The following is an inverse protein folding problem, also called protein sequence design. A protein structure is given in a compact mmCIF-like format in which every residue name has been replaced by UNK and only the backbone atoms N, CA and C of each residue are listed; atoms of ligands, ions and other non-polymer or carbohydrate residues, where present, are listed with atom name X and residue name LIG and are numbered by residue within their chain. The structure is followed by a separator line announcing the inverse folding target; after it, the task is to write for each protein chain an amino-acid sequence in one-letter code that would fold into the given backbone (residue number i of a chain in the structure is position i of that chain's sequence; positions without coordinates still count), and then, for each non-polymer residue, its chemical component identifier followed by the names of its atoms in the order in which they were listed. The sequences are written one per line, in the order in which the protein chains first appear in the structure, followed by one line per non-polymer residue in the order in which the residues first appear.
data_IF_214877187104
#
_entry.id   IF_214877187104
#
_cell.length_a   1.000
_cell.length_b   1.000
_cell.length_c   1.000
_cell.angle_alpha   90.00
_cell.angle_beta   90.00
_cell.angle_gamma   90.00
#
_symmetry.space_group_name_H-M   'P 1'
#
loop_
_entity.id
_entity.type
_entity.pdbx_description
1 polymer ?
#
# COMPACT_ATOMS: atom_id res chain seq x y z
N UNK A 1 -17.25 -9.69 29.37
CA UNK A 1 -18.89 -8.99 28.46
C UNK A 1 -18.39 -8.26 27.05
N UNK A 2 -18.14 -9.77 26.13
CA UNK A 2 -17.37 -9.98 24.73
C UNK A 2 -18.19 -8.36 24.15
N UNK A 3 -17.44 -7.80 23.49
CA UNK A 3 -18.24 -6.12 22.54
C UNK A 3 -18.26 -7.46 21.04
N UNK A 4 -19.34 -8.15 20.47
CA UNK A 4 -18.87 -8.83 19.60
C UNK A 4 -18.68 -7.80 18.21
N UNK A 5 -18.56 -6.60 17.89
CA UNK A 5 -17.99 -6.00 17.29
C UNK A 5 -16.41 -5.17 17.08
N UNK A 6 -15.74 -5.57 17.62
CA UNK A 6 -14.36 -5.26 17.78
C UNK A 6 -13.83 -6.56 18.81
N UNK A 7 -13.94 -7.59 18.25
CA UNK A 7 -13.29 -8.80 18.16
C UNK A 7 -11.32 -8.44 18.25
N UNK A 8 -10.12 -9.29 18.83
CA UNK A 8 -9.11 -8.36 18.75
C UNK A 8 -8.54 -8.88 17.35
N UNK A 9 -9.25 -9.65 16.89
CA UNK A 9 -8.73 -10.50 15.18
C UNK A 9 -8.96 -9.23 14.55
N UNK A 10 -10.36 -8.70 14.67
CA UNK A 10 -11.06 -7.99 13.39
C UNK A 10 -10.07 -6.32 13.22
N UNK A 11 -9.65 -6.49 14.63
CA UNK A 11 -8.45 -5.02 15.06
C UNK A 11 -7.06 -5.69 14.32
N UNK A 12 -6.56 -6.53 14.01
CA UNK A 12 -5.48 -7.12 13.73
C UNK A 12 -5.92 -7.62 12.33
N UNK A 13 -6.56 -7.93 12.14
CA UNK A 13 -6.79 -8.13 10.49
C UNK A 13 -7.05 -6.86 9.41
N UNK A 14 -7.67 -6.07 10.38
CA UNK A 14 -7.67 -4.20 9.83
C UNK A 14 -6.09 -3.80 9.62
N UNK A 15 -5.27 -3.77 10.75
CA UNK A 15 -4.19 -3.74 10.59
C UNK A 15 -3.49 -4.06 9.88
N UNK A 16 -3.08 -5.14 9.61
CA UNK A 16 -2.45 -5.79 7.92
C UNK A 16 -2.97 -5.36 6.60
N UNK A 17 -4.49 -5.35 6.68
CA UNK A 17 -5.06 -4.84 5.74
C UNK A 17 -4.85 -3.17 5.49
N UNK A 18 -4.69 -2.05 6.65
CA UNK A 18 -3.61 -1.37 6.44
C UNK A 18 -2.94 -0.69 6.13
N UNK A 19 -1.51 -1.70 6.74
CA UNK A 19 -0.11 -1.67 6.17
C UNK A 19 -0.19 -1.72 4.85
N UNK A 20 -0.37 -3.21 4.53
CA UNK A 20 -0.57 -3.41 2.83
C UNK A 20 -0.68 -2.58 1.63
N UNK A 21 -2.09 -1.63 2.27
CA UNK A 21 -2.85 -0.71 1.45
C UNK A 21 -1.72 0.40 1.37
N UNK A 22 -1.32 0.66 2.47
CA UNK A 22 -0.69 2.16 2.98
C UNK A 22 0.79 2.11 2.30
N UNK A 23 1.66 0.86 2.72
CA UNK A 23 2.47 0.48 1.51
C UNK A 23 2.84 0.22 -0.15
N UNK A 24 1.16 -0.06 -0.55
CA UNK A 24 1.20 -0.03 -2.11
C UNK A 24 0.69 1.68 -2.24
N UNK A 25 -0.01 2.29 -1.52
CA UNK A 25 -0.21 3.54 -2.08
C UNK A 25 0.69 4.05 -1.93
N UNK A 26 1.34 4.18 -1.40
CA UNK A 26 2.82 5.09 -0.33
C UNK A 26 4.13 4.99 -1.36
N UNK A 27 3.82 3.46 -2.55
CA UNK A 27 4.93 3.33 -3.40
C UNK A 27 4.64 3.53 -5.04
N UNK A 28 2.96 3.72 -5.31
CA UNK A 28 2.58 4.32 -6.18
C UNK A 28 2.98 5.27 -6.69
N UNK A 29 3.53 5.78 -8.40
CA UNK A 29 3.95 7.04 -8.33
C UNK A 29 3.19 8.38 -8.36
N UNK A 30 1.83 8.13 -8.91
CA UNK A 30 0.72 9.25 -8.68
C UNK A 30 0.84 9.23 -7.59
N UNK A 31 0.47 8.80 -6.48
CA UNK A 31 -0.23 9.45 -5.33
C UNK A 31 1.32 9.93 -4.22
N UNK A 32 2.69 8.85 -4.61
CA UNK A 32 3.76 9.20 -4.09
C UNK A 32 4.41 10.41 -4.03
N UNK A 33 4.62 11.41 -5.01
CA UNK A 33 4.91 12.10 -5.41
C UNK A 33 5.05 13.33 -4.08
N UNK A 34 5.42 14.37 -3.99
CA UNK A 34 5.46 15.36 -3.35
C UNK A 34 4.58 16.48 -3.54
N UNK A 35 3.92 16.19 -4.87
CA UNK A 35 2.57 17.06 -5.15
C UNK A 35 1.42 16.79 -4.06
N UNK A 36 1.18 15.78 -3.44
CA UNK A 36 0.22 15.27 -3.00
C UNK A 36 -0.19 15.37 -0.97
N UNK A 37 -0.55 16.07 -0.60
CA UNK A 37 -0.23 16.46 1.25
C UNK A 37 -0.74 15.34 1.26
N UNK A 38 0.30 14.82 2.45
CA UNK A 38 0.67 14.11 3.62
C UNK A 38 -1.18 13.56 4.18
N UNK A 39 -1.84 14.68 3.89
CA UNK A 39 -3.02 14.53 4.85
C UNK A 39 -4.25 13.64 4.04
N UNK A 40 -4.04 14.24 3.03
CA UNK A 40 -5.22 13.68 1.81
C UNK A 40 -4.79 12.16 1.68
N UNK A 41 -3.57 11.77 1.38
CA UNK A 41 -2.57 10.64 1.40
C UNK A 41 -3.39 9.87 2.35
N UNK A 42 -2.80 10.02 4.17
CA UNK A 42 -3.36 9.51 4.60
C UNK A 42 -5.37 8.92 5.01
N UNK A 43 -5.93 10.09 4.48
CA UNK A 43 -7.07 9.93 4.24
C UNK A 43 -7.51 8.74 3.23
N UNK A 44 -6.93 8.76 2.35
CA UNK A 44 -6.88 8.16 0.75
C UNK A 44 -6.44 6.35 1.10
N UNK A 45 -5.22 6.46 2.25
CA UNK A 45 -5.18 4.79 2.36
C UNK A 45 -6.37 4.42 3.25
N UNK A 46 -7.20 5.13 4.59
CA UNK A 46 -8.03 5.29 5.07
C UNK A 46 -8.98 4.12 4.38
N UNK A 47 -9.43 5.32 3.46
CA UNK A 47 -10.92 5.06 2.44
C UNK A 47 -11.12 3.72 1.89
N UNK A 48 -9.41 3.38 1.33
CA UNK A 48 -9.18 2.19 0.33
C UNK A 48 -9.46 0.81 1.45
N UNK A 49 -8.77 1.25 2.76
CA UNK A 49 -8.67 0.31 3.61
C UNK A 49 -10.40 -0.52 3.59
N UNK A 50 -10.79 0.48 4.08
CA UNK A 50 -12.49 0.59 4.74
C UNK A 50 -13.16 -0.11 3.46
N UNK A 51 -12.68 0.24 2.23
CA UNK A 51 -13.79 -0.46 1.21
C UNK A 51 -13.02 -1.89 1.26
N UNK A 52 -12.12 -2.30 0.84
CA UNK A 52 -11.23 -3.31 0.57
C UNK A 52 -11.26 -4.17 1.88
N UNK A 53 -11.44 -3.84 2.86
CA UNK A 53 -11.38 -4.34 4.62
C UNK A 53 -12.32 -5.84 3.89
N UNK A 54 -13.57 -5.62 4.05
CA UNK A 54 -14.34 -6.56 4.28
C UNK A 54 -14.64 -7.42 3.16
N UNK A 55 -13.87 -7.48 1.53
CA UNK A 55 -14.05 -8.48 0.82
C UNK A 55 -12.66 -9.16 0.98
N UNK A 56 -11.40 -8.53 1.48
CA UNK A 56 -10.62 -9.49 1.86
C UNK A 56 -10.12 -9.99 3.31
N UNK A 57 -11.03 -9.46 4.34
CA UNK A 57 -10.88 -9.98 5.40
C UNK A 57 -11.21 -11.78 5.65
N UNK A 58 -11.77 -12.69 5.21
CA UNK A 58 -11.72 -13.79 5.63
C UNK A 58 -10.89 -14.65 4.63
N UNK A 59 -9.65 -13.71 3.80
CA UNK A 59 -8.76 -14.31 3.68
C UNK A 59 -7.40 -13.59 4.21
N UNK A 60 -7.96 -12.87 4.62
CA UNK A 60 -6.55 -12.94 6.35
C UNK A 60 -5.85 -13.70 6.87
N UNK A 61 -4.39 -14.10 7.14
CA UNK A 61 -4.11 -14.75 7.88
C UNK A 61 -4.38 -14.65 9.17
N UNK A 62 -5.40 -15.77 10.52
CA UNK A 62 -5.56 -15.11 11.49
C UNK A 62 -4.04 -15.75 12.24
N UNK A 63 -3.40 -14.97 13.19
CA UNK A 63 -2.14 -15.21 13.80
C UNK A 63 -2.15 -14.99 15.36
N UNK A 64 -2.00 -16.21 15.89
CA UNK A 64 -1.81 -16.02 17.47
C UNK A 64 -1.85 -14.35 17.76
N UNK A 65 -1.88 -14.09 18.99
CA UNK A 65 -1.14 -13.22 19.31
C UNK A 65 0.00 -12.66 20.14
N UNK A 66 0.70 -13.46 19.83
CA UNK A 66 1.93 -13.68 19.85
C UNK A 66 3.05 -12.20 19.09
N UNK A 67 3.19 -11.41 20.28
CA UNK A 67 3.97 -9.91 19.31
C UNK A 67 5.27 -10.75 18.43
N UNK A 68 5.73 -11.32 18.19
CA UNK A 68 7.05 -11.44 17.62
C UNK A 68 6.67 -11.84 16.58
N UNK A 69 5.53 -13.06 16.07
CA UNK A 69 4.92 -13.75 15.03
C UNK A 69 3.87 -12.36 14.26
N UNK A 70 3.60 -11.22 15.05
CA UNK A 70 2.47 -10.65 14.72
C UNK A 70 3.40 -9.57 14.16
N UNK A 71 4.77 -8.70 14.67
CA UNK A 71 5.48 -7.90 14.36
C UNK A 71 6.01 -8.91 12.62
N UNK A 72 6.10 -9.81 12.77
CA UNK A 72 7.24 -10.56 11.57
C UNK A 72 6.00 -10.50 10.29
N UNK A 73 4.36 -10.82 10.75
CA UNK A 73 3.48 -11.01 9.60
C UNK A 73 3.00 -9.58 9.07
N UNK A 74 3.37 -8.48 9.61
CA UNK A 74 3.14 -6.74 9.45
C UNK A 74 4.07 -6.16 8.70
N UNK A 75 5.53 -6.68 8.88
CA UNK A 75 6.74 -6.27 8.14
C UNK A 75 6.69 -7.75 6.63
N UNK A 76 5.81 -8.10 6.43
CA UNK A 76 6.13 -9.46 5.51
C UNK A 76 4.43 -9.00 4.44
N UNK A 77 3.57 -8.57 5.33
CA UNK A 77 2.53 -7.43 4.90
C UNK A 77 2.67 -6.48 3.87
N UNK A 78 3.43 -5.34 5.06
CA UNK A 78 4.07 -4.54 4.32
C UNK A 78 5.07 -4.37 2.66
N UNK A 79 6.22 -5.62 3.74
CA UNK A 79 6.58 -5.85 2.16
C UNK A 79 6.17 -6.13 0.71
N UNK A 80 5.45 -7.37 1.16
CA UNK A 80 4.23 -7.75 -0.16
C UNK A 80 3.94 -6.34 -0.89
N UNK A 81 3.07 -4.81 -0.17
CA UNK A 81 2.35 -4.02 -0.72
C UNK A 81 3.66 -3.19 -1.05
N UNK A 82 4.68 -3.10 -0.74
CA UNK A 82 5.76 -2.46 -1.52
C UNK A 82 6.21 -2.85 -2.92
N UNK A 83 6.31 -4.05 -2.96
CA UNK A 83 6.73 -5.17 -4.18
C UNK A 83 5.66 -5.19 -5.22
N UNK A 84 4.70 -4.92 -4.94
CA UNK A 84 3.56 -4.75 -5.84
C UNK A 84 3.45 -3.56 -6.24
N UNK A 85 3.48 -2.15 -5.54
CA UNK A 85 3.63 -0.79 -5.78
C UNK A 85 4.85 -0.35 -6.46
N UNK A 86 6.16 -1.08 -5.95
CA UNK A 86 7.18 -0.78 -6.82
C UNK A 86 7.01 -1.83 -8.67
N UNK A 87 6.36 -2.83 -8.93
CA UNK A 87 6.42 -2.84 -10.13
C UNK A 87 5.13 -2.28 -11.13
N UNK A 88 4.25 -1.28 -10.12
CA UNK A 88 3.58 -0.44 -10.97
C UNK A 88 4.25 0.87 -11.13
N UNK A 89 5.70 0.97 -10.15
CA UNK A 89 6.23 2.06 -10.41
C UNK A 89 7.61 2.15 -11.55
N UNK A 90 8.10 0.26 -11.62
CA UNK A 90 8.87 0.40 -12.63
C UNK A 90 7.99 0.79 -14.48
N UNK A 91 6.81 0.32 -14.29
CA UNK A 91 6.07 0.61 -15.93
C UNK A 91 6.34 2.11 -16.04
N UNK A 92 5.81 3.02 -15.29
CA UNK A 92 5.81 4.44 -15.04
C UNK A 92 7.19 4.48 -15.57
N UNK A 93 7.91 4.25 -14.99
CA UNK A 93 9.76 4.74 -15.07
C UNK A 93 10.08 4.09 -16.28
N UNK A 94 9.62 3.25 -17.15
CA UNK A 94 10.00 2.60 -18.16
C UNK A 94 9.16 3.77 -19.32
N UNK A 95 8.26 3.98 -18.97
CA UNK A 95 7.32 4.90 -20.21
C UNK A 95 8.20 6.67 -19.93
N UNK A 96 8.32 7.30 -18.80
CA UNK A 96 9.03 8.25 -18.74
C UNK A 96 10.49 8.28 -19.29
N UNK A 97 11.20 7.05 -19.30
CA UNK A 97 12.82 6.41 -19.69
C UNK A 97 12.32 6.89 -21.49
N UNK A 98 11.09 6.03 -21.73
CA UNK A 98 11.04 6.20 -23.24
C UNK A 98 10.67 7.60 -23.82
N UNK A 99 9.95 8.29 -23.29
CA UNK A 99 9.48 9.61 -23.54
C UNK A 99 10.34 10.40 -23.30
N UNK A 100 11.48 10.22 -22.64
CA UNK A 100 12.93 11.43 -22.26
C UNK A 100 13.79 10.74 -23.61
N UNK A 101 14.14 9.75 -23.64
CA UNK A 101 14.77 9.66 -24.76
C UNK A 101 14.22 9.79 -26.35
N UNK A 102 13.17 9.83 -26.62
CA UNK A 102 12.40 10.56 -27.94
C UNK A 102 12.53 12.26 -27.56
N UNK A 103 12.43 12.57 -26.14
CA UNK A 103 12.49 14.16 -26.32
C UNK A 103 14.25 14.50 -26.72
N UNK A 104 15.32 13.89 -26.30
CA UNK A 104 16.25 13.92 -26.77
C UNK A 104 16.56 13.86 -28.32
N UNK A 105 15.71 12.92 -28.75
CA UNK A 105 16.35 12.50 -30.32
C UNK A 105 16.07 13.88 -30.99
N UNK A 106 14.77 14.53 -30.62
CA UNK A 106 13.96 15.66 -30.85
C UNK A 106 14.75 17.03 -30.77
N UNK A 107 15.75 16.73 -30.04
CA UNK A 107 16.22 17.84 -29.87
C UNK A 107 16.07 19.08 -28.54
N UNK A 108 14.50 18.55 -28.00
CA UNK A 108 14.18 19.13 -26.95
C UNK A 108 14.84 19.07 -25.51
N UNK A 109 15.94 18.17 -25.22
CA UNK A 109 16.70 18.29 -24.14
C UNK A 109 17.96 18.86 -24.44
N UNK A 110 17.98 19.64 -25.07
CA UNK A 110 19.44 20.73 -24.88
C UNK A 110 19.15 21.75 -24.35
#
# INVERSE_FOLDING_TARGET
MELPILSTELVQAFFICLIRIGALVGTLPIYGSSQTPMRVRAGLVVMLTLVVFPVVRPLLPTVTFEPVALALLLVGEGLLGLMVGYLARFIFTAVELGGTVIGYQMGFAA
#
